data_IF_611680985954
#
_entry.id   IF_611680985954
#
_cell.length_a   1.000
_cell.length_b   1.000
_cell.length_c   1.000
_cell.angle_alpha   90.00
_cell.angle_beta   90.00
_cell.angle_gamma   90.00
#
_symmetry.space_group_name_H-M   'P 1'
#
loop_
_entity.id
_entity.type
_entity.pdbx_description
1 polymer ?
#
# COMPACT_ATOMS: atom_id res chain seq x y z
N UNK A 1 3.88 -27.27 1.24
CA UNK A 1 5.43 -25.93 1.04
C UNK A 1 5.00 -24.78 0.78
N UNK A 2 5.66 -23.73 0.62
CA UNK A 2 4.88 -22.18 0.76
C UNK A 2 6.73 -21.89 -0.28
N UNK A 3 5.74 -21.64 -1.44
CA UNK A 3 7.09 -21.50 -2.30
C UNK A 3 7.64 -19.75 -2.49
N UNK A 4 6.99 -18.87 -2.05
CA UNK A 4 6.86 -17.07 -1.95
C UNK A 4 6.16 -16.40 -1.33
N UNK A 5 6.49 -15.53 -0.54
CA UNK A 5 6.17 -14.61 0.30
C UNK A 5 5.53 -13.01 -0.75
N UNK A 6 4.54 -12.45 -0.78
CA UNK A 6 4.58 -11.06 -1.42
C UNK A 6 3.82 -10.28 -0.39
N UNK A 7 3.83 -9.21 -1.29
CA UNK A 7 3.91 -8.05 -0.28
C UNK A 7 2.41 -7.48 -1.27
N UNK A 8 1.17 -7.30 -0.13
CA UNK A 8 0.19 -6.82 -0.52
C UNK A 8 -0.51 -5.62 0.20
N UNK A 9 -0.85 -4.62 -0.61
CA UNK A 9 -1.00 -3.35 0.14
C UNK A 9 -2.41 -3.16 -0.76
N UNK A 10 -3.55 -2.18 0.42
CA UNK A 10 -4.58 -2.34 -0.20
C UNK A 10 -4.24 -0.61 -0.75
N UNK A 11 -5.01 -0.61 -1.70
CA UNK A 11 -5.09 0.73 -2.54
C UNK A 11 -6.74 1.56 -2.31
N UNK A 12 -5.46 1.99 -0.74
CA UNK A 12 -6.87 2.95 0.64
C UNK A 12 -7.47 4.42 -0.83
N UNK A 13 -6.07 5.06 -1.31
CA UNK A 13 -6.45 6.10 -2.20
C UNK A 13 -7.63 6.36 -3.62
N UNK A 14 -7.19 4.84 -4.16
CA UNK A 14 -8.58 4.94 -4.73
C UNK A 14 -9.54 4.43 -4.54
N UNK A 15 -10.07 3.59 -3.30
CA UNK A 15 -11.39 3.89 -2.51
C UNK A 15 -11.50 4.69 -1.66
N UNK A 16 -10.67 5.61 -0.92
CA UNK A 16 -11.08 6.57 -0.22
C UNK A 16 -11.39 5.95 1.15
N UNK A 17 -10.10 5.25 1.14
CA UNK A 17 -10.02 4.77 3.73
C UNK A 17 -9.60 5.76 3.85
N UNK A 18 -10.59 5.96 5.03
CA UNK A 18 -9.86 7.28 5.86
C UNK A 18 -9.24 6.96 7.28
N UNK A 19 -8.74 7.76 7.94
CA UNK A 19 -8.55 7.48 9.23
C UNK A 19 -8.96 7.80 10.08
N UNK A 20 -9.81 6.68 10.46
CA UNK A 20 -10.73 6.65 11.34
C UNK A 20 -10.73 5.65 12.59
N UNK A 21 -9.64 4.66 11.87
CA UNK A 21 -9.59 3.38 12.94
C UNK A 21 -8.51 3.93 13.87
N UNK A 22 -8.30 3.46 15.07
CA UNK A 22 -7.88 3.73 16.13
C UNK A 22 -7.00 1.73 16.44
N UNK A 23 -5.67 2.10 16.52
CA UNK A 23 -4.81 0.77 17.13
C UNK A 23 -4.01 1.08 18.61
N UNK A 24 -3.69 0.14 19.67
CA UNK A 24 -3.08 0.47 20.58
C UNK A 24 -1.57 -0.56 19.99
N UNK A 25 -0.72 0.43 20.59
CA UNK A 25 0.31 0.40 20.40
C UNK A 25 0.96 -0.34 21.13
N UNK A 26 2.02 -1.86 20.44
CA UNK A 26 2.21 -2.71 20.92
C UNK A 26 3.74 -2.72 21.24
N UNK A 27 4.64 -3.16 22.63
CA UNK A 27 6.11 -2.75 22.41
C UNK A 27 6.57 -4.38 23.68
N UNK A 28 7.27 -4.41 22.66
CA UNK A 28 8.17 -5.95 22.98
C UNK A 28 6.77 -7.00 23.63
N UNK A 29 5.66 -7.28 22.49
CA UNK A 29 4.73 -7.90 21.92
C UNK A 29 3.55 -7.80 23.37
N UNK A 30 3.78 -7.02 24.32
CA UNK A 30 2.78 -6.16 25.12
C UNK A 30 2.00 -4.96 24.74
N UNK A 31 0.61 -4.56 24.46
CA UNK A 31 -0.42 -4.29 24.77
C UNK A 31 0.06 -3.00 25.83
N UNK A 32 -0.24 -1.73 25.00
CA UNK A 32 0.21 -0.26 25.95
C UNK A 32 -1.19 0.45 25.74
N UNK A 33 -1.21 1.46 26.89
CA UNK A 33 -2.44 2.49 26.74
C UNK A 33 -2.20 3.49 25.15
N UNK A 34 -1.01 3.00 24.93
CA UNK A 34 -0.95 4.44 23.78
C UNK A 34 -1.46 3.93 22.93
N UNK A 35 -2.54 4.71 21.74
CA UNK A 35 -2.87 4.41 20.91
C UNK A 35 -2.02 5.17 19.53
N UNK A 36 -2.81 4.78 18.16
CA UNK A 36 -2.10 5.72 17.25
C UNK A 36 -3.77 5.40 16.13
N UNK A 37 -3.63 6.95 15.37
CA UNK A 37 -5.04 6.66 14.21
C UNK A 37 -4.18 5.70 13.24
N UNK A 38 -5.02 4.66 12.55
CA UNK A 38 -5.06 4.04 11.60
C UNK A 38 -6.34 4.24 10.38
N UNK A 39 -5.17 3.66 8.93
CA UNK A 39 -6.40 4.05 8.23
C UNK A 39 -7.40 2.65 8.19
N UNK A 40 -8.87 2.84 8.32
CA UNK A 40 -9.77 1.99 7.83
C UNK A 40 -10.09 1.94 6.55
N UNK A 41 -9.58 0.44 6.35
CA UNK A 41 -9.75 0.26 4.89
C UNK A 41 -11.42 -0.31 4.75
N UNK A 42 -12.02 0.32 3.77
CA UNK A 42 -13.09 -0.66 3.17
C UNK A 42 -12.84 -2.13 2.92
N UNK A 43 -14.37 -2.48 2.90
CA UNK A 43 -14.79 -3.87 2.52
C UNK A 43 -14.44 -3.60 0.85
N UNK A 44 -13.48 -4.13 0.16
CA UNK A 44 -13.18 -4.09 -1.23
C UNK A 44 -11.83 -5.20 -1.82
N UNK A 45 -11.65 -5.45 -2.68
CA UNK A 45 -10.47 -6.02 -3.51
C UNK A 45 -9.68 -5.65 -4.69
N UNK A 46 -9.47 -4.00 -3.86
CA UNK A 46 -8.79 -3.42 -4.85
C UNK A 46 -7.46 -3.49 -4.18
N UNK A 47 -6.17 -4.44 -4.92
CA UNK A 47 -5.14 -4.34 -3.81
C UNK A 47 -3.84 -4.14 -4.62
N UNK A 48 -2.42 -3.45 -3.97
CA UNK A 48 -1.76 -3.43 -5.14
C UNK A 48 -0.85 -4.10 -4.90
N UNK A 49 0.10 -5.38 -5.36
CA UNK A 49 1.19 -6.24 -5.63
C UNK A 49 3.02 -5.22 -5.88
N UNK A 50 3.60 -5.40 -4.61
CA UNK A 50 4.93 -5.15 -5.14
C UNK A 50 5.90 -6.68 -6.23
N UNK A 51 5.39 -6.60 -7.06
CA UNK A 51 6.33 -7.92 -7.79
C UNK A 51 7.74 -8.01 -8.26
N UNK A 52 8.05 -6.54 -7.53
CA UNK A 52 9.51 -6.39 -6.91
C UNK A 52 10.52 -6.37 -5.85
N UNK A 53 9.37 -7.28 -5.18
CA UNK A 53 9.69 -7.38 -4.03
C UNK A 53 11.15 -8.07 -4.02
N UNK A 54 12.21 -8.31 -2.97
CA UNK A 54 13.42 -8.12 -3.35
C UNK A 54 14.40 -9.48 -3.19
N UNK A 55 13.20 -10.49 -2.82
CA UNK A 55 14.06 -11.84 -2.71
C UNK A 55 13.13 -12.74 -3.66
N UNK A 56 11.96 -12.30 -4.03
CA UNK A 56 10.91 -13.37 -4.65
C UNK A 56 10.45 -12.81 -5.97
N UNK A 57 10.84 -11.99 -6.73
CA UNK A 57 10.66 -10.99 -7.62
C UNK A 57 10.40 -11.76 -9.08
N UNK A 58 10.76 -12.81 -9.10
CA UNK A 58 10.98 -13.81 -10.38
C UNK A 58 9.66 -14.52 -10.12
N UNK A 59 9.40 -15.72 -9.53
CA UNK A 59 8.26 -16.15 -9.01
C UNK A 59 7.16 -15.42 -8.71
N UNK A 60 7.67 -13.79 -8.57
CA UNK A 60 6.10 -13.25 -8.17
C UNK A 60 5.64 -13.24 -9.70
N UNK A 61 6.29 -12.38 -10.50
CA UNK A 61 6.23 -11.47 -11.83
C UNK A 61 5.75 -13.67 -12.83
N UNK A 62 6.49 -14.58 -12.59
CA UNK A 62 6.06 -15.60 -13.10
C UNK A 62 4.91 -16.22 -13.01
N UNK A 63 3.98 -16.16 -11.97
CA UNK A 63 3.14 -16.36 -11.29
C UNK A 63 1.74 -15.04 -11.71
N UNK A 64 1.62 -14.01 -12.03
CA UNK A 64 1.15 -13.09 -12.79
C UNK A 64 0.28 -13.65 -14.17
N UNK A 65 -1.05 -13.93 -14.29
CA UNK A 65 -1.55 -13.80 -15.48
C UNK A 65 -0.91 -12.62 -16.43
N UNK A 66 -1.23 -13.29 -17.70
CA UNK A 66 -0.41 -12.15 -18.95
C UNK A 66 -1.18 -10.96 -19.06
N UNK A 67 -1.85 -10.50 -18.66
CA UNK A 67 -3.05 -9.38 -18.92
C UNK A 67 -2.39 -8.29 -17.82
N UNK A 68 -1.84 -9.04 -16.71
CA UNK A 68 -1.13 -8.19 -15.74
C UNK A 68 0.34 -8.27 -15.90
N UNK A 69 1.09 -8.72 -16.40
CA UNK A 69 2.59 -8.70 -16.91
C UNK A 69 2.35 -7.21 -17.97
N UNK A 70 2.08 -7.22 -18.86
CA UNK A 70 1.69 -6.26 -19.71
C UNK A 70 0.72 -5.11 -19.09
N UNK A 71 1.48 -4.53 -17.56
CA UNK A 71 0.86 -3.03 -16.94
C UNK A 71 1.02 -1.79 -18.14
N UNK A 72 -0.64 -1.88 -18.73
CA UNK A 72 -0.42 -0.54 -19.30
C UNK A 72 -0.41 0.70 -18.23
N UNK A 73 0.70 1.70 -18.49
CA UNK A 73 1.34 2.22 -17.60
C UNK A 73 0.01 3.32 -17.09
N UNK A 74 -0.74 2.88 -15.48
CA UNK A 74 -1.17 3.57 -14.92
C UNK A 74 -0.33 4.16 -14.27
N UNK A 75 0.10 5.73 -14.50
CA UNK A 75 0.96 6.21 -14.29
C UNK A 75 -0.68 7.59 -14.18
N UNK A 76 -1.20 7.41 -12.95
CA UNK A 76 -2.04 8.80 -12.94
C UNK A 76 -1.53 9.97 -13.12
N UNK A 77 -2.03 11.11 -13.92
CA UNK A 77 -1.21 12.13 -13.93
C UNK A 77 -1.40 12.60 -12.65
N UNK A 78 -0.63 12.98 -11.74
CA UNK A 78 -0.77 13.96 -10.48
C UNK A 78 -0.29 15.28 -11.17
N UNK A 79 -1.85 15.92 -11.31
CA UNK A 79 -1.48 17.52 -11.27
C UNK A 79 -0.04 18.15 -10.57
N UNK A 80 0.19 18.52 -11.49
CA UNK A 80 1.87 19.23 -10.70
C UNK A 80 1.74 20.38 -9.57
N UNK A 81 0.59 20.85 -9.30
CA UNK A 81 0.48 21.79 -8.22
C UNK A 81 0.59 22.12 -6.93
N UNK A 82 0.81 20.53 -6.17
CA UNK A 82 1.64 20.66 -4.67
C UNK A 82 3.05 20.68 -4.13
N UNK A 83 3.68 20.74 -4.99
CA UNK A 83 5.31 21.00 -5.01
C UNK A 83 5.51 22.20 -4.44
N UNK A 84 4.34 23.56 -5.25
CA UNK A 84 4.57 24.59 -5.35
C UNK A 84 4.12 25.40 -3.20
N UNK A 85 3.79 24.80 -2.38
CA UNK A 85 3.34 25.16 -1.92
C UNK A 85 3.64 25.18 -0.16
N UNK A 86 4.70 24.05 -0.16
CA UNK A 86 5.53 23.67 0.61
C UNK A 86 7.02 24.66 0.33
N UNK A 87 7.47 25.28 -0.45
CA UNK A 87 8.71 26.00 -0.84
C UNK A 87 8.35 27.45 -0.04
N UNK A 88 6.64 27.82 0.21
CA UNK A 88 7.29 29.10 -0.34
C UNK A 88 6.16 29.61 1.67
N UNK A 89 6.33 28.94 2.42
CA UNK A 89 6.17 28.63 4.09
C UNK A 89 7.69 28.34 4.64
N UNK A 90 9.06 29.27 4.24
CA UNK A 90 10.20 29.50 4.76
C UNK A 90 10.42 30.67 4.58
#
# INVERSE_FOLDING_TARGET
DILSSVNIQHDCHAVGCQASGVQHIAQERELTMRTRSVIQHADDINFVINVYSLHNYKTIRDALPLHLKHANRFIPQQKETDIKLAASER
#
